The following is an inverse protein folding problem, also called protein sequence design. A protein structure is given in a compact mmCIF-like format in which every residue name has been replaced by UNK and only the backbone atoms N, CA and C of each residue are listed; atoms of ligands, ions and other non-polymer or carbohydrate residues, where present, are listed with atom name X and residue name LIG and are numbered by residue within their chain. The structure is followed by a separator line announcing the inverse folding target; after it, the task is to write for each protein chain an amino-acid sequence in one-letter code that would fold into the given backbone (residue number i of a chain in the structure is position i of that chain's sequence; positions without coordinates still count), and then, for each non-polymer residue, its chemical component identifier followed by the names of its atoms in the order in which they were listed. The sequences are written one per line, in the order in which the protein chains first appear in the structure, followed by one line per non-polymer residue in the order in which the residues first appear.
data_IF_131652772325
#
_entry.id   IF_131652772325
#
_cell.length_a   1.000
_cell.length_b   1.000
_cell.length_c   1.000
_cell.angle_alpha   90.00
_cell.angle_beta   90.00
_cell.angle_gamma   90.00
#
_symmetry.space_group_name_H-M   'P 1'
#
loop_
_entity.id
_entity.type
_entity.pdbx_description
1 polymer ?
#
# COMPACT_ATOMS: atom_id res chain seq x y z
N UNK A 1 26.41 66.02 5.23
CA UNK A 1 25.34 65.53 4.49
C UNK A 1 26.29 63.89 4.15
N UNK A 2 25.48 62.86 4.00
CA UNK A 2 25.34 61.86 3.74
C UNK A 2 26.05 60.74 4.57
N UNK A 3 24.96 60.20 5.44
CA UNK A 3 24.15 58.71 4.64
C UNK A 3 25.23 57.82 4.16
N UNK A 4 25.23 56.59 5.57
CA UNK A 4 24.73 54.88 5.32
C UNK A 4 25.73 54.37 5.36
N UNK A 5 26.24 53.15 6.30
CA UNK A 5 25.06 52.36 6.13
C UNK A 5 25.70 50.89 5.54
N UNK A 6 26.33 50.08 6.44
CA UNK A 6 26.93 48.78 5.43
C UNK A 6 26.99 47.18 6.79
N UNK A 7 26.08 47.29 7.77
CA UNK A 7 25.75 45.76 8.75
C UNK A 7 25.40 45.22 7.81
N UNK A 8 26.66 44.10 6.96
CA UNK A 8 26.22 42.54 6.72
C UNK A 8 25.79 42.11 8.07
N UNK A 9 24.60 41.85 8.09
CA UNK A 9 23.52 41.58 8.78
C UNK A 9 22.54 40.43 7.80
N UNK A 10 22.57 39.38 8.02
CA UNK A 10 20.96 38.54 8.02
C UNK A 10 21.46 37.37 6.46
N UNK A 11 22.15 36.25 6.34
CA UNK A 11 21.29 35.08 5.80
C UNK A 11 21.59 34.18 6.48
N UNK A 12 20.52 34.49 7.62
CA UNK A 12 20.36 33.14 8.42
C UNK A 12 18.73 32.57 8.59
N UNK A 13 18.42 31.75 8.21
CA UNK A 13 17.01 31.32 7.52
C UNK A 13 16.58 31.42 6.31
N UNK A 14 16.27 30.15 5.75
CA UNK A 14 15.64 29.79 4.61
C UNK A 14 15.47 28.48 4.29
N UNK A 15 15.39 27.41 5.08
CA UNK A 15 15.79 26.16 5.16
C UNK A 15 14.25 25.25 5.80
N UNK A 16 13.27 26.05 6.76
CA UNK A 16 12.09 25.48 7.36
C UNK A 16 10.74 25.99 7.16
N UNK A 17 10.71 26.47 5.78
CA UNK A 17 10.11 27.47 5.56
C UNK A 17 8.58 26.93 4.65
N UNK A 18 9.09 25.37 4.11
CA UNK A 18 7.89 24.62 3.67
C UNK A 18 7.77 23.35 4.62
N UNK A 19 7.40 23.57 5.74
CA UNK A 19 6.57 22.62 6.27
C UNK A 19 5.17 22.23 6.23
N UNK A 20 4.91 21.86 4.76
CA UNK A 20 3.80 21.42 4.52
C UNK A 20 2.69 20.55 5.56
N UNK A 21 1.97 21.56 6.54
CA UNK A 21 0.98 21.09 7.44
C UNK A 21 0.43 19.15 7.24
N UNK A 22 0.52 18.46 7.22
CA UNK A 22 -0.48 17.49 6.68
C UNK A 22 -1.14 16.73 7.79
N UNK A 23 -2.16 16.81 7.21
CA UNK A 23 -3.79 16.27 8.33
C UNK A 23 -3.22 14.64 8.43
N UNK A 24 -3.64 14.75 9.37
CA UNK A 24 -3.53 12.93 9.82
C UNK A 24 -4.19 12.10 9.20
N UNK A 25 -4.01 10.81 9.20
CA UNK A 25 -4.94 10.03 8.16
C UNK A 25 -6.26 9.53 8.84
N UNK A 26 -5.45 9.59 10.65
CA UNK A 26 -7.31 9.60 11.28
C UNK A 26 -7.40 10.60 11.94
N UNK A 27 -8.80 11.18 12.80
CA UNK A 27 -8.65 12.23 13.71
C UNK A 27 -8.43 11.55 15.03
N UNK A 28 -7.54 11.51 15.59
CA UNK A 28 -7.33 11.48 17.14
C UNK A 28 -8.35 11.87 17.81
N UNK A 29 -9.02 11.04 18.97
CA UNK A 29 -9.76 10.83 19.60
C UNK A 29 -9.07 11.31 21.53
N UNK A 30 -9.88 12.10 22.03
CA UNK A 30 -9.74 12.69 23.16
C UNK A 30 -9.50 11.00 24.42
N UNK A 31 -9.84 10.20 24.14
CA UNK A 31 -10.17 8.77 24.65
C UNK A 31 -9.14 7.85 24.33
N UNK A 32 -8.35 8.25 23.48
CA UNK A 32 -6.76 7.49 22.88
C UNK A 32 -5.79 7.60 23.82
N UNK A 33 -5.59 6.30 24.28
CA UNK A 33 -4.18 6.05 25.33
C UNK A 33 -3.52 5.89 24.37
N UNK A 34 -2.24 6.91 24.47
CA UNK A 34 -0.70 6.81 23.86
C UNK A 34 -0.11 5.53 24.47
N UNK A 35 -0.07 4.23 24.24
CA UNK A 35 0.84 3.21 24.53
C UNK A 35 2.22 3.26 24.60
N UNK A 36 3.00 4.00 23.27
CA UNK A 36 3.80 3.82 22.42
C UNK A 36 4.30 4.73 21.78
N UNK A 37 5.65 5.60 21.66
CA UNK A 37 5.99 6.52 20.58
C UNK A 37 7.27 6.13 20.11
N UNK A 38 7.52 5.76 18.47
CA UNK A 38 8.95 5.85 18.02
C UNK A 38 9.03 6.75 17.17
N UNK A 39 10.33 7.71 17.47
CA UNK A 39 10.77 8.45 16.42
C UNK A 39 11.36 7.85 15.57
N UNK A 40 11.50 8.10 14.02
CA UNK A 40 12.45 7.34 12.93
C UNK A 40 13.43 6.93 13.46
N UNK A 41 14.65 7.51 13.94
CA UNK A 41 15.80 7.56 14.13
C UNK A 41 15.82 6.05 15.88
N UNK A 42 15.27 6.45 16.66
CA UNK A 42 14.94 5.30 17.21
C UNK A 42 14.40 3.80 16.85
N UNK A 43 13.56 4.22 16.05
CA UNK A 43 13.20 2.60 15.05
C UNK A 43 13.90 2.15 14.19
N UNK A 44 14.74 2.97 12.98
CA UNK A 44 16.28 2.62 12.93
C UNK A 44 17.11 2.09 13.37
N UNK A 45 17.41 2.53 14.36
CA UNK A 45 18.63 2.14 15.30
C UNK A 45 18.05 0.64 16.37
N UNK A 46 16.08 0.60 16.10
CA UNK A 46 16.11 -0.89 16.95
C UNK A 46 16.16 -1.97 15.70
N UNK A 47 15.65 -1.64 14.95
CA UNK A 47 15.26 -2.42 13.39
C UNK A 47 16.70 -3.42 13.11
N UNK A 48 17.73 -3.07 13.76
CA UNK A 48 19.13 -3.69 13.47
C UNK A 48 19.39 -4.84 13.06
N UNK A 49 17.86 -5.08 14.60
CA UNK A 49 18.14 -6.66 14.70
C UNK A 49 17.85 -7.74 14.11
N UNK A 50 18.64 -8.55 13.86
CA UNK A 50 18.82 -9.64 12.83
C UNK A 50 17.86 -9.44 11.02
N UNK A 51 18.99 -9.18 10.54
CA UNK A 51 18.30 -9.19 9.05
C UNK A 51 18.09 -11.01 8.54
N UNK A 52 18.25 -11.78 8.92
CA UNK A 52 17.64 -13.04 8.60
C UNK A 52 16.62 -13.30 8.05
N UNK A 53 16.53 -13.89 6.58
CA UNK A 53 15.53 -14.65 6.40
C UNK A 53 14.37 -15.54 7.63
N UNK A 54 13.23 -15.57 7.37
CA UNK A 54 12.61 -16.22 8.49
C UNK A 54 12.86 -17.22 8.47
N UNK A 55 12.63 -18.24 9.28
CA UNK A 55 13.19 -19.45 10.00
C UNK A 55 12.69 -20.46 9.03
N UNK A 56 11.69 -20.79 8.99
CA UNK A 56 10.76 -21.32 8.11
C UNK A 56 9.69 -20.97 6.85
N UNK A 57 9.46 -21.15 5.90
CA UNK A 57 8.76 -20.60 4.97
C UNK A 57 7.42 -21.64 4.38
N UNK A 58 6.39 -21.94 4.36
CA UNK A 58 5.54 -22.76 4.01
C UNK A 58 4.67 -21.97 3.24
N UNK A 59 3.60 -22.75 2.09
CA UNK A 59 3.08 -22.13 1.08
C UNK A 59 1.79 -23.15 2.02
N UNK A 60 0.93 -22.56 2.39
CA UNK A 60 -0.65 -22.79 3.08
C UNK A 60 -1.30 -23.28 1.84
N UNK A 61 -1.63 -21.97 0.67
CA UNK A 61 -3.10 -22.01 0.02
C UNK A 61 -2.50 -20.93 -1.29
N UNK A 62 -3.21 -21.80 -2.31
CA UNK A 62 -2.77 -20.61 -3.88
C UNK A 62 -4.97 -20.61 -4.40
N UNK A 63 -4.90 -19.35 -4.51
CA UNK A 63 -6.19 -18.86 -5.12
C UNK A 63 -5.96 -18.36 -6.17
N UNK A 64 -6.90 -17.59 -6.76
CA UNK A 64 -7.28 -17.33 -8.47
C UNK A 64 -6.69 -18.30 -9.72
N UNK A 65 -6.30 -16.87 -10.76
CA UNK A 65 -5.10 -17.05 -11.60
C UNK A 65 -4.27 -16.22 -11.92
N UNK A 66 -3.65 -16.22 -13.16
CA UNK A 66 -2.64 -15.43 -13.18
C UNK A 66 -2.98 -15.60 -15.35
N UNK A 67 -2.89 -14.38 -15.87
CA UNK A 67 -3.03 -14.49 -17.06
C UNK A 67 -1.83 -14.42 -17.94
N UNK A 68 -1.31 -14.79 -19.18
CA UNK A 68 -0.16 -14.56 -19.65
C UNK A 68 0.91 -13.04 -19.73
N UNK A 69 1.69 -12.81 -19.57
CA UNK A 69 2.77 -11.54 -20.02
C UNK A 69 2.49 -11.59 -21.44
N UNK A 70 2.46 -9.98 -22.01
CA UNK A 70 2.51 -10.05 -23.84
C UNK A 70 3.78 -9.42 -23.66
N UNK A 71 4.40 -9.92 -24.20
CA UNK A 71 6.24 -9.72 -24.53
C UNK A 71 6.21 -8.69 -25.60
N UNK A 72 5.21 -8.71 -26.05
CA UNK A 72 4.97 -7.36 -27.18
C UNK A 72 5.34 -6.21 -26.37
N UNK A 73 4.95 -5.91 -25.47
CA UNK A 73 5.10 -5.06 -24.33
C UNK A 73 6.58 -4.33 -24.19
N UNK A 74 7.39 -5.44 -23.96
CA UNK A 74 8.97 -5.27 -24.04
C UNK A 74 9.21 -4.42 -25.34
N UNK A 75 8.77 -4.24 -25.92
CA UNK A 75 9.68 -3.47 -27.25
C UNK A 75 8.48 -1.82 -27.07
N UNK A 76 8.16 -1.99 -26.25
CA UNK A 76 7.37 -0.55 -25.93
C UNK A 76 8.66 0.91 -25.79
N UNK A 77 8.67 1.58 -26.36
CA UNK A 77 9.47 2.86 -26.14
C UNK A 77 9.00 4.14 -26.42
N UNK A 78 10.01 5.23 -25.83
CA UNK A 78 9.37 6.74 -26.28
C UNK A 78 8.92 7.25 -27.70
N UNK A 79 10.12 6.58 -28.44
CA UNK A 79 9.49 6.79 -30.19
C UNK A 79 7.98 5.71 -30.41
N UNK A 80 7.82 4.55 -29.99
CA UNK A 80 6.58 4.04 -31.00
C UNK A 80 5.99 3.85 -28.95
N UNK A 81 5.05 4.71 -28.16
CA UNK A 81 4.38 4.33 -27.48
C UNK A 81 2.93 3.74 -27.69
N UNK A 82 2.69 2.45 -26.44
CA UNK A 82 1.08 1.88 -26.38
C UNK A 82 0.48 3.10 -25.58
N UNK A 83 -0.91 3.14 -26.75
CA UNK A 83 -1.63 4.17 -25.82
C UNK A 83 -2.00 2.96 -24.91
N UNK A 84 -2.54 3.57 -23.31
CA UNK A 84 -3.25 3.10 -21.97
C UNK A 84 -4.81 3.12 -22.44
N UNK A 85 -5.34 2.09 -22.31
CA UNK A 85 -6.55 1.49 -22.82
C UNK A 85 -7.54 1.44 -20.99
N UNK A 86 -8.53 1.32 -20.62
CA UNK A 86 -9.32 1.15 -19.68
C UNK A 86 -9.57 -0.09 -19.95
N UNK A 87 -9.15 -0.88 -18.78
CA UNK A 87 -9.80 -2.24 -18.35
C UNK A 87 -11.47 -2.19 -17.62
N UNK A 88 -12.40 -1.65 -18.86
CA UNK A 88 -13.90 -1.78 -18.01
C UNK A 88 -14.68 -2.82 -17.48
N UNK A 89 -13.94 -4.26 -17.95
CA UNK A 89 -14.46 -5.80 -17.47
C UNK A 89 -13.72 -6.48 -16.85
N UNK A 90 -12.91 -5.48 -15.72
CA UNK A 90 -12.00 -6.03 -14.80
C UNK A 90 -12.25 -5.24 -13.18
N UNK A 91 -12.67 -6.13 -12.20
CA UNK A 91 -12.98 -5.85 -10.73
C UNK A 91 -11.49 -6.41 -9.94
N UNK A 92 -11.24 -5.21 -9.44
CA UNK A 92 -10.37 -5.21 -8.23
C UNK A 92 -10.93 -5.50 -7.00
N UNK A 93 -10.26 -6.34 -5.67
CA UNK A 93 -10.65 -6.16 -4.89
C UNK A 93 -9.64 -5.91 -3.49
N UNK A 94 -9.93 -4.79 -2.91
CA UNK A 94 -9.29 -4.15 -1.61
C UNK A 94 -9.39 -4.64 -0.80
N UNK A 95 -9.55 -5.71 -0.65
CA UNK A 95 -10.19 -6.78 0.67
C UNK A 95 -9.01 -7.05 2.15
N UNK A 96 -10.06 -6.27 3.12
CA UNK A 96 -8.95 -6.31 4.36
C UNK A 96 -8.57 -7.72 5.20
N UNK A 97 -7.69 -7.37 6.22
CA UNK A 97 -7.37 -8.86 6.53
C UNK A 97 -8.68 -9.85 7.14
N UNK A 98 -8.93 -8.84 7.67
CA UNK A 98 -10.58 -9.52 8.49
C UNK A 98 -11.73 -10.04 7.34
N UNK A 99 -11.99 -9.42 6.59
CA UNK A 99 -13.09 -9.42 5.66
C UNK A 99 -12.85 -11.06 5.10
N UNK A 100 -11.36 -11.18 5.08
CA UNK A 100 -10.62 -12.33 4.17
C UNK A 100 -11.15 -13.90 4.87
N UNK A 101 -12.02 -14.74 3.74
CA UNK A 101 -12.48 -15.86 4.33
C UNK A 101 -11.83 -16.68 4.76
N UNK A 102 -9.94 -16.50 3.84
CA UNK A 102 -9.03 -17.76 3.81
C UNK A 102 -8.58 -17.66 5.06
N UNK A 103 -8.24 -16.31 5.37
CA UNK A 103 -7.41 -15.71 6.25
C UNK A 103 -8.12 -16.47 7.68
N UNK A 104 -9.70 -16.03 7.78
CA UNK A 104 -10.89 -16.44 8.65
C UNK A 104 -10.10 -18.10 9.10
N UNK A 105 -10.65 -18.80 7.71
CA UNK A 105 -10.24 -19.95 8.12
C UNK A 105 -9.28 -20.57 8.65
N UNK A 106 -7.92 -19.83 7.85
CA UNK A 106 -6.88 -19.81 8.56
C UNK A 106 -6.06 -19.88 10.15
N UNK A 107 -6.70 -18.78 11.00
CA UNK A 107 -6.83 -18.38 11.64
C UNK A 107 -7.56 -19.35 12.48
N UNK A 108 -8.86 -19.98 12.08
CA UNK A 108 -9.42 -20.94 12.92
C UNK A 108 -9.04 -22.33 13.30
N UNK A 109 -8.67 -22.61 12.05
CA UNK A 109 -7.42 -23.95 12.28
C UNK A 109 -5.98 -23.51 12.99
N UNK A 110 -5.75 -22.67 13.27
CA UNK A 110 -4.62 -22.09 14.10
C UNK A 110 -3.05 -22.14 13.30
N UNK A 111 -3.41 -21.85 11.81
CA UNK A 111 -1.82 -21.97 10.87
C UNK A 111 -1.34 -20.72 11.20
N UNK A 112 -1.44 -19.82 12.36
CA UNK A 112 -0.48 -18.58 12.56
C UNK A 112 -1.40 -17.88 13.65
N UNK A 113 -0.46 -17.29 14.73
CA UNK A 113 -1.25 -16.41 15.44
C UNK A 113 -0.88 -14.84 15.05
N UNK A 114 -0.44 -14.35 14.00
CA UNK A 114 -0.46 -12.76 13.31
C UNK A 114 -0.93 -12.79 11.82
N UNK A 115 -1.76 -12.36 11.62
CA UNK A 115 -2.44 -12.14 10.88
C UNK A 115 -2.18 -10.79 9.27
N UNK A 116 -2.20 -10.80 8.28
CA UNK A 116 -1.78 -9.34 8.02
C UNK A 116 -1.82 -9.96 6.45
N UNK A 117 -2.28 -8.72 5.48
CA UNK A 117 -1.90 -8.92 3.85
C UNK A 117 -0.97 -8.26 3.73
N UNK A 118 -0.03 -8.43 2.17
CA UNK A 118 1.34 -7.70 1.90
C UNK A 118 1.40 -6.45 1.94
N UNK A 119 -0.05 -5.24 1.40
CA UNK A 119 0.21 -4.24 1.54
C UNK A 119 0.21 -3.69 3.36
N UNK A 120 0.00 -4.28 4.15
CA UNK A 120 -0.27 -4.11 5.63
C UNK A 120 1.44 -3.88 5.90
N UNK A 121 2.21 -5.16 5.41
CA UNK A 121 3.15 -5.24 6.19
C UNK A 121 4.32 -4.71 5.02
N UNK A 122 4.46 -4.67 3.79
CA UNK A 122 4.57 -3.56 2.87
C UNK A 122 4.70 -1.79 3.55
N UNK A 123 3.56 -1.59 4.36
CA UNK A 123 3.69 -0.05 5.09
C UNK A 123 4.62 -0.22 6.04
N UNK A 124 4.30 -1.27 7.09
CA UNK A 124 5.12 -1.64 8.13
C UNK A 124 6.69 -1.85 7.80
N UNK A 125 7.03 -2.47 6.91
CA UNK A 125 8.28 -2.96 7.04
C UNK A 125 9.22 -1.41 6.13
N UNK A 126 8.90 -0.80 5.24
CA UNK A 126 8.83 0.33 4.89
C UNK A 126 8.43 1.82 5.46
N UNK A 127 8.16 1.61 6.63
CA UNK A 127 7.52 3.22 7.44
C UNK A 127 8.75 4.63 7.03
N UNK A 128 10.36 3.97 7.70
CA UNK A 128 10.88 4.80 7.71
C UNK A 128 11.27 5.97 6.53
N UNK A 129 10.97 5.31 5.32
CA UNK A 129 10.46 6.15 4.12
C UNK A 129 9.28 6.98 4.12
N UNK A 130 8.29 6.61 4.70
CA UNK A 130 7.21 7.43 4.54
C UNK A 130 7.04 8.98 4.83
N UNK A 131 6.13 9.71 4.32
CA UNK A 131 6.01 11.38 4.90
C UNK A 131 4.59 11.60 4.64
N UNK A 132 3.59 10.88 4.19
CA UNK A 132 2.53 11.08 4.48
C UNK A 132 1.78 10.26 5.55
N UNK A 133 1.22 10.66 6.03
CA UNK A 133 0.63 9.69 7.14
C UNK A 133 -0.40 9.00 6.67
N UNK A 134 -0.33 7.35 7.40
CA UNK A 134 -0.84 6.56 7.26
C UNK A 134 -1.35 5.51 8.61
N UNK A 135 -1.94 4.72 8.73
CA UNK A 135 -2.80 4.35 9.88
C UNK A 135 -2.76 2.66 9.32
N UNK A 136 -2.66 1.63 10.58
CA UNK A 136 -3.13 0.46 10.45
C UNK A 136 -3.83 0.07 11.51
N UNK A 137 -5.27 -0.84 11.61
CA UNK A 137 -5.70 -1.15 12.85
C UNK A 137 -5.23 -2.58 13.18
N UNK A 138 -4.64 -2.79 14.77
CA UNK A 138 -4.32 -4.38 15.12
C UNK A 138 -5.43 -4.64 16.48
N UNK A 139 -5.90 -5.50 15.78
CA UNK A 139 -6.99 -6.01 16.62
C UNK A 139 -6.68 -7.30 17.27
N UNK A 140 -6.84 -7.64 18.46
CA UNK A 140 -6.53 -8.48 19.63
C UNK A 140 -7.45 -9.55 19.68
N UNK A 141 -7.66 -10.74 19.05
CA UNK A 141 -8.60 -11.98 19.45
C UNK A 141 -8.38 -12.13 20.81
N UNK A 142 -10.18 -12.10 20.99
CA UNK A 142 -10.12 -12.52 23.50
C UNK A 142 -9.91 -14.36 22.32
N UNK A 143 -9.30 -14.99 24.05
CA UNK A 143 -9.51 -16.58 23.72
C UNK A 143 -8.00 -16.67 23.29
N UNK A 144 -8.07 -16.70 22.03
CA UNK A 144 -6.68 -17.21 20.86
C UNK A 144 -5.57 -15.88 21.47
N UNK A 145 -5.98 -15.10 21.67
CA UNK A 145 -4.70 -14.04 21.30
C UNK A 145 -4.01 -13.37 20.07
N UNK A 146 -4.59 -14.29 19.38
CA UNK A 146 -4.08 -13.77 17.88
C UNK A 146 -4.56 -12.45 17.46
N UNK A 147 -3.59 -11.62 16.52
CA UNK A 147 -2.72 -10.96 16.01
C UNK A 147 -3.40 -10.40 14.51
N UNK A 148 -4.35 -9.51 14.58
CA UNK A 148 -4.90 -9.31 13.18
C UNK A 148 -4.63 -7.78 12.66
N UNK A 149 -3.63 -7.43 11.87
CA UNK A 149 -3.25 -6.16 11.32
C UNK A 149 -3.78 -6.04 10.08
N UNK A 150 -4.64 -5.07 10.44
CA UNK A 150 -6.00 -4.46 9.64
C UNK A 150 -5.80 -2.93 8.81
N UNK A 151 -6.35 -3.10 8.12
CA UNK A 151 -6.88 -1.46 7.04
C UNK A 151 -8.16 -0.80 7.12
N UNK A 152 -8.25 0.31 7.19
CA UNK A 152 -10.32 0.58 7.53
C UNK A 152 -10.31 0.78 5.99
N UNK A 153 -11.70 0.72 5.55
CA UNK A 153 -12.52 0.00 4.38
C UNK A 153 -12.49 1.58 3.61
N UNK A 154 -12.69 2.93 4.42
CA UNK A 154 -12.10 4.14 3.82
C UNK A 154 -10.73 4.60 4.09
N UNK A 155 -10.15 4.65 4.16
CA UNK A 155 -8.82 4.58 4.44
C UNK A 155 -8.00 4.77 2.69
N UNK A 156 -7.00 5.46 2.46
CA UNK A 156 -6.21 5.81 1.28
C UNK A 156 -5.23 4.69 1.48
N UNK A 157 -5.30 3.61 1.95
CA UNK A 157 -4.23 2.64 2.34
C UNK A 157 -3.62 2.19 0.84
N UNK A 158 -4.27 2.16 -0.01
CA UNK A 158 -4.69 0.93 -1.12
C UNK A 158 -4.02 2.15 -2.27
N UNK A 159 -4.60 3.46 -1.92
CA UNK A 159 -3.46 4.46 -3.47
C UNK A 159 -2.32 5.04 -3.28
N UNK A 160 -1.46 4.68 -4.48
CA UNK A 160 -0.51 5.07 -4.08
C UNK A 160 -0.13 6.84 -4.34
N UNK A 161 1.06 6.62 -4.10
CA UNK A 161 1.80 8.41 -3.53
C UNK A 161 2.59 8.37 -4.78
N UNK A 162 2.17 9.77 -4.96
CA UNK A 162 3.15 10.37 -6.33
C UNK A 162 3.80 11.38 -6.02
N UNK A 163 4.97 11.88 -6.03
CA UNK A 163 6.24 12.82 -5.66
C UNK A 163 6.20 12.79 -4.01
N UNK A 164 5.91 11.91 -2.97
CA UNK A 164 6.33 12.30 -1.61
C UNK A 164 7.10 12.40 -1.20
N UNK A 165 8.48 12.03 -1.74
CA UNK A 165 9.42 12.18 -1.08
C UNK A 165 10.08 13.09 -2.04
N UNK A 166 9.40 13.95 -2.46
CA UNK A 166 10.06 15.21 -3.32
C UNK A 166 10.52 16.23 -2.63
N UNK A 167 11.39 17.00 -2.90
CA UNK A 167 11.90 18.36 -1.88
C UNK A 167 10.64 19.18 -2.23
N UNK A 168 9.58 19.01 -2.83
CA UNK A 168 8.79 20.18 -2.63
C UNK A 168 7.83 19.16 -3.58
N UNK A 169 6.86 18.39 -2.54
CA UNK A 169 5.93 17.35 -3.06
C UNK A 169 4.37 17.70 -3.69
N UNK A 170 3.67 17.29 -4.03
CA UNK A 170 2.60 18.01 -4.98
C UNK A 170 2.00 18.57 -3.57
N UNK A 171 1.41 19.66 -3.44
CA UNK A 171 0.38 20.58 -2.84
C UNK A 171 -0.83 21.25 -3.63
N UNK A 172 -1.89 21.45 -2.13
CA UNK A 172 -3.01 22.17 -2.92
C UNK A 172 -2.88 23.48 -3.22
N UNK A 173 -2.22 24.15 -3.90
CA UNK A 173 -1.76 25.45 -4.51
C UNK A 173 -2.71 25.83 -5.74
N UNK A 174 -3.96 26.55 -5.07
CA UNK A 174 -4.93 26.84 -5.73
C UNK A 174 -4.74 28.53 -6.74
N UNK A 175 -3.62 28.67 -6.57
CA UNK A 175 -3.25 29.96 -7.09
C UNK A 175 -2.54 29.30 -8.50
N UNK A 176 -2.17 28.79 -8.28
CA UNK A 176 -1.35 27.74 -9.44
C UNK A 176 -1.92 27.06 -10.27
N UNK A 177 -2.56 26.04 -9.43
CA UNK A 177 -3.31 24.74 -9.81
C UNK A 177 -4.94 25.27 -9.56
N UNK A 178 -5.68 26.54 -10.08
CA UNK A 178 -6.99 26.32 -9.68
C UNK A 178 -8.35 25.66 -9.77
N UNK A 179 -7.82 24.44 -10.81
CA UNK A 179 -8.89 23.00 -10.91
C UNK A 179 -8.21 22.30 -9.92
N UNK A 180 -6.90 22.29 -9.27
CA UNK A 180 -6.58 21.05 -8.66
C UNK A 180 -6.25 20.02 -9.41
N UNK A 181 -5.86 20.09 -10.55
CA UNK A 181 -5.46 18.85 -11.08
C UNK A 181 -4.23 18.20 -10.82
N UNK A 182 -3.29 18.25 -10.21
CA UNK A 182 -2.16 18.11 -9.45
C UNK A 182 -2.51 18.35 -8.10
N UNK A 183 -3.52 18.42 -7.40
CA UNK A 183 -3.46 18.08 -5.94
C UNK A 183 -3.32 16.23 -5.45
N UNK A 184 -2.32 16.20 -4.40
CA UNK A 184 -1.84 15.18 -4.44
C UNK A 184 -2.89 13.75 -4.01
N UNK A 185 -4.21 14.14 -3.79
CA UNK A 185 -5.26 13.40 -3.67
C UNK A 185 -5.50 12.44 -5.57
N UNK A 186 -5.56 13.93 -6.22
CA UNK A 186 -6.27 13.47 -7.55
C UNK A 186 -4.83 12.42 -8.10
N UNK A 187 -3.58 12.93 -7.98
CA UNK A 187 -2.68 12.41 -8.82
C UNK A 187 -2.42 11.08 -8.35
N UNK A 188 -2.80 10.94 -6.82
CA UNK A 188 -3.09 9.60 -6.36
C UNK A 188 -4.31 8.80 -6.86
N UNK A 189 -4.80 8.77 -7.01
CA UNK A 189 -6.59 8.44 -8.06
C UNK A 189 -5.57 8.15 -9.14
N UNK A 190 -5.65 9.04 -10.37
CA UNK A 190 -5.17 8.83 -11.27
C UNK A 190 -3.77 7.41 -11.60
N UNK A 191 -3.01 7.67 -10.73
CA UNK A 191 -1.44 6.70 -10.74
C UNK A 191 -2.23 5.55 -10.17
N UNK A 192 -2.91 5.59 -9.56
CA UNK A 192 -4.07 4.72 -8.96
C UNK A 192 -5.12 3.76 -10.37
N UNK A 193 -5.15 4.41 -10.97
CA UNK A 193 -6.19 3.88 -12.27
C UNK A 193 -5.15 3.32 -13.37
N UNK A 194 -4.35 4.32 -13.71
CA UNK A 194 -3.21 3.69 -13.99
C UNK A 194 -2.60 2.66 -14.34
N UNK A 195 -2.26 2.27 -12.61
CA UNK A 195 -1.40 1.21 -12.38
C UNK A 195 -2.37 -0.23 -12.50
N UNK A 196 -3.61 -0.05 -11.82
CA UNK A 196 -4.58 -1.06 -12.50
C UNK A 196 -5.00 -1.29 -13.51
N UNK A 197 -4.91 -0.38 -14.85
CA UNK A 197 -5.59 -0.19 -16.27
C UNK A 197 -4.11 -1.19 -16.56
N UNK A 198 -2.77 -1.09 -16.37
CA UNK A 198 -1.31 -1.12 -16.92
C UNK A 198 -1.22 -2.32 -16.58
N UNK A 199 -1.58 -2.87 -15.49
CA UNK A 199 -1.52 -4.53 -14.89
C UNK A 199 -2.36 -5.38 -15.71
N UNK A 200 -3.50 -5.29 -16.30
CA UNK A 200 -4.40 -5.78 -17.14
C UNK A 200 -4.09 -5.70 -18.38
N UNK A 201 -3.81 -4.78 -19.40
CA UNK A 201 -3.55 -3.86 -20.72
C UNK A 201 -2.20 -5.38 -21.00
N UNK A 202 -0.84 -5.19 -20.43
CA UNK A 202 -0.11 -6.08 -21.04
C UNK A 202 -0.12 -7.27 -21.23
N UNK A 203 -1.24 -8.06 -20.46
CA UNK A 203 -1.45 -9.40 -20.59
C UNK A 203 -2.31 -9.86 -21.64
N UNK A 204 -1.66 -11.05 -22.22
CA UNK A 204 -2.69 -12.13 -23.01
C UNK A 204 -4.12 -12.67 -23.32
N UNK A 205 -4.69 -12.45 -24.08
CA UNK A 205 -5.96 -13.08 -23.90
C UNK A 205 -6.05 -14.40 -22.88
N UNK A 206 -7.45 -14.71 -22.24
CA UNK A 206 -7.96 -16.08 -21.61
C UNK A 206 -7.24 -17.03 -21.67
N UNK A 207 -7.03 -17.49 -22.95
CA UNK A 207 -6.86 -18.97 -23.75
C UNK A 207 -5.34 -19.43 -23.04
N UNK A 208 -4.31 -18.51 -22.35
CA UNK A 208 -3.24 -18.65 -21.82
C UNK A 208 -3.45 -18.71 -20.54
N UNK A 209 -4.81 -18.66 -19.65
CA UNK A 209 -4.60 -18.35 -18.12
C UNK A 209 -4.07 -19.93 -17.68
N UNK A 210 -3.15 -19.20 -16.47
CA UNK A 210 -2.78 -20.23 -14.89
C UNK A 210 -3.90 -20.07 -14.24
N UNK A 211 -5.19 -21.21 -13.79
CA UNK A 211 -5.57 -21.37 -12.19
C UNK A 211 -4.89 -21.98 -11.76
N UNK A 212 -5.10 -21.57 -10.52
CA UNK A 212 -4.42 -22.24 -8.96
C UNK A 212 -5.46 -23.39 -8.69
N UNK A 213 -5.35 -23.85 -6.98
CA UNK A 213 -5.88 -24.92 -6.57
C UNK A 213 -7.28 -24.42 -6.17
N UNK A 214 -7.85 -22.81 -6.01
CA UNK A 214 -8.63 -22.67 -5.49
C UNK A 214 -9.26 -21.95 -6.47
N UNK A 215 -10.42 -21.06 -7.12
CA UNK A 215 -10.84 -19.72 -7.67
C UNK A 215 -10.39 -18.53 -6.60
N UNK A 216 -10.74 -17.18 -7.15
CA UNK A 216 -10.71 -16.66 -6.66
C UNK A 216 -11.45 -16.48 -5.32
N UNK A 217 -11.20 -16.22 -3.81
CA UNK A 217 -11.60 -16.29 -2.86
C UNK A 217 -13.05 -15.00 -2.45
N UNK A 218 -12.95 -13.80 -3.89
CA UNK A 218 -14.05 -12.85 -3.39
C UNK A 218 -14.63 -12.03 -4.43
N UNK A 219 -14.61 -13.60 -5.31
CA UNK A 219 -15.35 -13.27 -6.63
C UNK A 219 -16.65 -14.14 -6.62
N UNK A 220 -17.78 -14.04 -6.98
CA UNK A 220 -18.98 -14.73 -6.72
C UNK A 220 -19.13 -14.78 -8.96
N UNK A 221 -18.75 -15.70 -9.09
CA UNK A 221 -19.69 -16.11 -10.77
C UNK A 221 -21.40 -15.88 -11.05
N UNK A 222 -22.18 -15.81 -9.90
CA UNK A 222 -23.33 -16.10 -9.77
C UNK A 222 -23.92 -14.44 -9.64
N UNK A 223 -23.04 -13.27 -9.56
CA UNK A 223 -23.40 -12.10 -8.96
C UNK A 223 -22.10 -11.22 -9.95
N UNK A 224 -21.67 -11.86 -11.01
CA UNK A 224 -20.77 -11.39 -11.91
C UNK A 224 -20.80 -9.87 -12.62
N UNK A 225 -22.43 -9.37 -12.68
CA UNK A 225 -22.71 -8.44 -13.42
C UNK A 225 -22.27 -8.28 -14.73
N UNK A 226 -21.22 -9.53 -15.46
CA UNK A 226 -20.81 -9.47 -16.73
C UNK A 226 -19.30 -8.70 -16.62
N UNK A 227 -18.72 -8.62 -15.39
CA UNK A 227 -17.85 -8.25 -14.68
C UNK A 227 -16.34 -9.79 -14.37
N UNK A 228 -15.19 -9.66 -14.53
CA UNK A 228 -14.31 -11.00 -14.80
C UNK A 228 -13.18 -10.09 -13.75
N UNK A 229 -13.04 -10.79 -12.46
CA UNK A 229 -11.93 -10.62 -11.48
C UNK A 229 -11.01 -10.45 -12.39
N UNK A 230 -10.18 -8.97 -12.09
CA UNK A 230 -8.35 -8.79 -12.37
C UNK A 230 -7.54 -10.00 -12.45
N UNK A 231 -6.80 -10.18 -13.14
CA UNK A 231 -5.51 -11.42 -13.45
C UNK A 231 -4.64 -11.36 -11.89
N UNK A 232 -5.29 -11.78 -10.85
CA UNK A 232 -4.65 -12.09 -9.87
C UNK A 232 -4.42 -13.18 -8.93
N UNK A 233 -3.61 -13.67 -8.90
CA UNK A 233 -3.31 -14.96 -7.23
C UNK A 233 -2.89 -14.36 -5.81
N UNK A 234 -3.76 -15.38 -5.42
CA UNK A 234 -2.96 -14.86 -3.84
C UNK A 234 -2.54 -16.02 -3.19
N UNK A 235 -1.43 -15.56 -2.74
CA UNK A 235 -1.02 -17.04 -2.21
C UNK A 235 -0.66 -16.72 -0.57
N UNK A 236 -1.44 -17.76 0.35
CA UNK A 236 -1.18 -17.20 1.35
C UNK A 236 0.00 -17.89 2.23
N UNK A 237 1.33 -17.78 2.83
CA UNK A 237 2.20 -18.30 3.63
C UNK A 237 2.51 -17.46 5.05
N UNK A 238 2.81 -19.13 5.71
CA UNK A 238 3.38 -18.85 7.01
C UNK A 238 4.74 -18.96 7.31
N UNK A 239 4.85 -18.08 7.87
CA UNK A 239 6.40 -17.32 8.19
C UNK A 239 6.87 -17.66 9.99
N UNK A 240 7.76 -18.81 10.48
CA UNK A 240 8.10 -18.46 11.44
C UNK A 240 9.21 -17.47 12.08
N UNK A 241 8.63 -16.41 12.78
CA UNK A 241 9.73 -15.10 13.02
C UNK A 241 10.27 -15.33 14.21
N UNK A 242 10.40 -16.37 14.80
CA UNK A 242 11.09 -16.89 16.24
C UNK A 242 10.23 -16.25 17.84
N UNK A 243 10.38 -16.32 18.22
CA UNK A 243 9.69 -16.18 19.76
C UNK A 243 8.45 -16.40 19.71
N UNK A 244 7.61 -17.51 19.26
CA UNK A 244 6.28 -18.19 19.00
C UNK A 244 5.86 -16.80 18.25
N UNK A 245 6.19 -16.49 17.29
CA UNK A 245 5.76 -15.47 16.17
C UNK A 245 5.85 -16.28 15.10
N UNK A 246 4.04 -16.90 14.81
CA UNK A 246 3.84 -17.34 12.93
C UNK A 246 3.28 -16.29 12.54
N UNK A 247 3.82 -15.46 11.63
CA UNK A 247 2.74 -15.24 10.56
C UNK A 247 2.36 -15.84 9.57
N UNK A 248 1.41 -15.30 9.44
CA UNK A 248 0.27 -15.69 7.87
C UNK A 248 -0.06 -14.29 7.32
#
# INVERSE_FOLDING_TARGET
GGRGGGRWGGRGGGRWQNRVDRQASVSVRPDWVRVEEYDLPKLLAKVVTDTSPPRSEEDLLWCGFLDQYNDSYDRVSARAPAPLKRSENKEFYPVTTMDDPVVEKLAIEGAGNVFATDAILAHLMTCPRSVYPWDVVVQKLPGSGALFFDKRDSSQFDYLTVNETANNPPSHDTEKDPEGMNAPERLSLEATMINQNFSQQILKSSKTRRSFDLPNPFYDEEDDEGMEPASVAYRYRRFDLGDDVKLV
#
